data_IF_809376119075
#
_entry.id   IF_809376119075
#
_cell.length_a   1.000
_cell.length_b   1.000
_cell.length_c   1.000
_cell.angle_alpha   90.00
_cell.angle_beta   90.00
_cell.angle_gamma   90.00
#
_symmetry.space_group_name_H-M   'P 1'
#
loop_
_entity.id
_entity.type
_entity.pdbx_description
1 polymer ?
#
# COMPACT_ATOMS: atom_id res chain seq x y z
N UNK A 1 20.13 9.81 8.33
CA UNK A 1 19.74 9.74 9.56
C UNK A 1 18.55 9.39 9.67
N UNK A 2 18.25 8.12 10.32
CA UNK A 2 16.48 7.81 10.67
C UNK A 2 15.52 8.47 11.47
N UNK A 3 14.83 9.47 11.16
CA UNK A 3 13.53 10.00 11.59
C UNK A 3 13.47 9.67 13.38
N UNK A 4 13.59 10.31 14.03
CA UNK A 4 13.30 10.05 15.95
C UNK A 4 12.19 10.43 16.01
N UNK A 5 11.29 9.46 16.90
CA UNK A 5 10.10 10.26 17.39
C UNK A 5 10.64 10.57 18.99
N UNK A 6 10.29 12.33 19.51
CA UNK A 6 11.29 12.46 20.74
C UNK A 6 9.80 12.33 21.00
N UNK A 7 9.32 12.28 22.57
CA UNK A 7 8.39 13.13 23.42
C UNK A 7 8.59 13.82 24.63
N UNK A 8 7.60 14.76 24.96
CA UNK A 8 7.34 15.55 26.29
C UNK A 8 6.41 15.22 26.83
N UNK A 9 5.86 15.51 28.03
CA UNK A 9 4.45 15.65 28.77
C UNK A 9 3.32 16.02 27.89
N UNK A 10 3.75 17.17 27.41
CA UNK A 10 2.71 17.84 26.54
C UNK A 10 2.40 17.84 24.94
N UNK A 11 3.69 17.09 24.53
CA UNK A 11 3.94 17.24 22.97
C UNK A 11 4.70 15.75 22.50
N UNK A 12 4.19 14.71 21.11
CA UNK A 12 5.02 14.66 20.57
C UNK A 12 5.67 15.12 19.20
N UNK A 13 6.80 14.83 19.13
CA UNK A 13 7.14 15.44 17.24
C UNK A 13 8.37 14.35 16.70
N UNK A 14 8.42 13.96 15.69
CA UNK A 14 9.06 13.05 14.85
C UNK A 14 10.10 14.22 14.16
N UNK A 15 11.59 13.56 14.50
CA UNK A 15 12.78 14.87 13.69
C UNK A 15 13.73 13.96 13.19
N UNK A 16 14.08 14.39 12.36
CA UNK A 16 15.38 13.61 11.12
C UNK A 16 16.67 14.58 11.30
N UNK A 17 16.95 16.16 11.93
CA UNK A 17 18.05 16.74 11.94
C UNK A 17 18.57 16.30 13.28
N UNK A 18 19.53 15.64 13.18
CA UNK A 18 20.53 15.07 14.25
C UNK A 18 21.10 16.06 15.60
N UNK A 19 21.28 17.79 15.47
CA UNK A 19 21.47 18.73 16.18
C UNK A 19 20.24 18.70 17.03
N UNK A 20 19.10 18.90 16.06
CA UNK A 20 17.79 19.29 16.66
C UNK A 20 17.14 18.30 17.75
N UNK A 21 17.98 16.90 17.56
CA UNK A 21 17.66 15.54 18.08
C UNK A 21 17.97 15.88 19.49
N UNK A 22 19.91 16.03 19.80
CA UNK A 22 20.63 16.40 20.23
C UNK A 22 19.99 17.32 21.81
N UNK A 23 19.87 18.49 20.91
CA UNK A 23 19.10 19.63 21.77
C UNK A 23 17.94 19.61 22.36
N UNK A 24 17.06 18.42 22.27
CA UNK A 24 15.02 18.48 22.41
C UNK A 24 15.95 17.16 23.99
N UNK A 25 16.57 16.04 23.27
CA UNK A 25 17.21 15.40 24.34
C UNK A 25 17.97 15.83 25.75
N UNK A 26 18.55 16.93 25.72
CA UNK A 26 19.31 17.75 26.61
C UNK A 26 18.46 18.90 27.42
N UNK A 27 16.96 18.88 26.71
CA UNK A 27 16.10 19.54 27.25
C UNK A 27 15.17 18.48 28.11
N UNK A 28 15.35 17.27 28.22
CA UNK A 28 14.68 16.13 28.99
C UNK A 28 13.59 15.73 28.04
N UNK A 29 13.39 15.95 26.97
CA UNK A 29 12.66 14.87 26.41
C UNK A 29 13.24 13.75 26.20
N UNK A 30 12.09 12.55 25.68
CA UNK A 30 12.44 11.23 26.21
C UNK A 30 12.30 10.58 24.52
N UNK A 31 13.25 9.61 24.00
CA UNK A 31 12.76 8.61 23.00
C UNK A 31 11.75 7.82 23.31
N UNK A 32 10.98 8.25 22.08
CA UNK A 32 9.70 7.43 21.71
C UNK A 32 10.46 5.75 21.50
N UNK A 33 10.32 4.54 22.10
CA UNK A 33 10.41 3.33 21.50
C UNK A 33 8.85 3.16 21.13
N UNK A 34 8.02 3.56 19.74
CA UNK A 34 7.01 3.11 19.68
C UNK A 34 6.75 1.92 19.93
N UNK A 35 5.91 1.09 20.97
CA UNK A 35 5.48 -0.35 21.46
C UNK A 35 4.59 -0.58 19.98
N UNK A 36 5.10 -1.82 18.93
CA UNK A 36 4.14 -1.97 18.23
C UNK A 36 2.60 -2.29 18.71
N UNK A 37 1.46 -1.67 18.34
CA UNK A 37 -0.13 -1.60 18.39
C UNK A 37 0.03 -3.30 18.76
N UNK A 38 0.67 -4.41 17.57
CA UNK A 38 0.06 -5.68 17.60
C UNK A 38 1.61 -6.53 17.15
N UNK A 39 1.73 -7.33 17.91
CA UNK A 39 3.27 -8.62 17.34
C UNK A 39 3.54 -8.57 16.25
N UNK A 40 2.37 -8.59 15.20
CA UNK A 40 2.44 -8.50 13.77
C UNK A 40 2.69 -7.32 12.65
N UNK A 41 2.71 -6.18 13.63
CA UNK A 41 2.81 -5.14 13.19
C UNK A 41 4.28 -4.74 12.51
N UNK A 42 5.62 -5.39 12.49
CA UNK A 42 6.61 -4.54 12.15
C UNK A 42 6.53 -5.70 11.04
N UNK A 43 6.20 -7.05 10.99
CA UNK A 43 6.35 -7.91 9.68
C UNK A 43 5.02 -7.45 8.22
N UNK A 44 4.04 -7.11 8.95
CA UNK A 44 3.57 -6.09 8.56
C UNK A 44 4.15 -5.35 7.36
N UNK A 45 4.29 -4.34 8.32
CA UNK A 45 5.24 -3.36 7.87
C UNK A 45 6.25 -3.57 6.65
N UNK A 46 7.19 -4.38 6.97
CA UNK A 46 8.28 -5.23 6.61
C UNK A 46 7.87 -5.63 5.24
N UNK A 47 6.74 -6.67 4.82
CA UNK A 47 6.20 -6.97 3.87
C UNK A 47 5.35 -5.60 3.05
N UNK A 48 4.98 -4.92 3.31
CA UNK A 48 3.97 -3.33 3.08
C UNK A 48 5.54 -2.82 1.79
N UNK A 49 6.91 -2.78 2.41
CA UNK A 49 7.79 -2.07 2.47
C UNK A 49 8.28 -2.71 0.86
N UNK A 50 8.64 -4.33 1.05
CA UNK A 50 8.84 -5.14 0.38
C UNK A 50 8.32 -5.27 -0.78
N UNK A 51 6.95 -5.52 -0.86
CA UNK A 51 5.58 -4.90 -2.24
C UNK A 51 5.84 -3.77 -2.70
N UNK A 52 6.00 -2.73 -2.10
CA UNK A 52 6.10 -1.94 -2.61
C UNK A 52 7.57 -1.41 -3.76
N UNK A 53 8.58 -1.95 -3.07
CA UNK A 53 9.78 -2.30 -4.01
C UNK A 53 9.59 -3.22 -5.36
N UNK A 54 9.40 -3.61 -5.29
CA UNK A 54 8.42 -5.16 -6.31
C UNK A 54 7.61 -4.47 -7.08
N UNK A 55 6.96 -3.34 -7.03
CA UNK A 55 6.68 -2.57 -8.15
C UNK A 55 4.96 -2.55 -7.93
N UNK A 56 4.48 -3.31 -6.76
CA UNK A 56 2.47 -3.76 -6.46
C UNK A 56 2.11 -2.24 -5.67
N UNK A 57 1.31 -2.17 -6.39
CA UNK A 57 0.02 -1.10 -6.40
C UNK A 57 -1.19 -1.57 -5.79
N UNK A 58 -1.32 -0.63 -4.90
CA UNK A 58 -2.90 -0.80 -4.07
C UNK A 58 -4.23 0.02 -4.96
N UNK A 59 -5.09 -0.77 -5.49
CA UNK A 59 -5.69 -0.20 -6.02
C UNK A 59 -7.45 -0.10 -4.83
N UNK A 60 -7.94 0.85 -4.98
CA UNK A 60 -9.32 0.83 -4.77
C UNK A 60 -10.60 1.28 -5.64
N UNK A 61 -11.49 0.36 -6.28
CA UNK A 61 -12.42 0.35 -7.02
C UNK A 61 -13.88 0.09 -6.74
N UNK A 62 -14.17 1.33 -6.96
CA UNK A 62 -15.77 1.39 -6.72
C UNK A 62 -16.41 1.32 -7.76
N UNK A 63 -17.55 0.60 -7.53
CA UNK A 63 -18.70 0.40 -8.47
C UNK A 63 -20.14 0.58 -8.24
N UNK A 64 -20.86 1.01 -9.15
CA UNK A 64 -22.25 1.16 -9.21
C UNK A 64 -22.72 -0.34 -8.54
N UNK A 65 -24.04 -0.55 -8.21
CA UNK A 65 -24.37 -1.68 -7.34
C UNK A 65 -25.14 -2.53 -8.20
N UNK A 66 -25.60 -2.13 -9.40
CA UNK A 66 -25.90 -3.17 -10.56
C UNK A 66 -24.70 -3.50 -11.30
N UNK A 67 -23.47 -3.21 -11.25
CA UNK A 67 -22.18 -3.65 -11.76
C UNK A 67 -21.43 -4.87 -10.55
N UNK A 68 -21.62 -4.57 -9.47
CA UNK A 68 -21.35 -5.69 -8.21
C UNK A 68 -21.81 -6.68 -8.40
N UNK A 69 -22.78 -7.08 -9.15
CA UNK A 69 -23.21 -8.25 -9.46
C UNK A 69 -22.98 -9.12 -10.30
N UNK A 70 -22.46 -7.85 -11.82
CA UNK A 70 -21.69 -8.82 -12.73
C UNK A 70 -20.50 -9.25 -12.49
N UNK A 71 -19.69 -8.42 -11.40
CA UNK A 71 -18.05 -8.74 -11.20
C UNK A 71 -18.27 -10.25 -10.60
N UNK A 72 -19.82 -10.22 -9.07
CA UNK A 72 -18.97 -10.97 -8.61
C UNK A 72 -19.94 -12.74 -9.20
N UNK A 73 -20.59 -12.23 -10.47
CA UNK A 73 -20.80 -13.59 -11.23
C UNK A 73 -20.02 -13.78 -12.03
N UNK A 74 -19.12 -13.05 -12.65
CA UNK A 74 -17.79 -13.21 -13.68
C UNK A 74 -16.65 -14.01 -12.40
N UNK A 75 -16.65 -14.22 -11.59
CA UNK A 75 -15.77 -14.71 -10.87
C UNK A 75 -15.90 -16.21 -10.31
N UNK A 76 -14.47 -16.54 -10.73
CA UNK A 76 -14.78 -18.26 -10.95
C UNK A 76 -14.30 -19.09 -9.64
N UNK A 77 -14.25 -20.49 -9.46
CA UNK A 77 -14.45 -20.88 -7.79
C UNK A 77 -13.26 -20.57 -7.58
N UNK A 78 -12.99 -20.47 -6.33
CA UNK A 78 -11.58 -20.05 -5.68
C UNK A 78 -10.95 -18.62 -6.38
N UNK A 79 -11.05 -17.98 -7.34
CA UNK A 79 -10.88 -16.61 -7.99
C UNK A 79 -10.74 -15.46 -7.14
N UNK A 80 -9.84 -14.60 -6.70
CA UNK A 80 -9.61 -13.48 -5.92
C UNK A 80 -10.19 -13.07 -6.82
N UNK A 81 -10.62 -11.59 -5.83
CA UNK A 81 -11.36 -10.32 -6.64
C UNK A 81 -9.47 -9.74 -7.95
N UNK A 82 -8.22 -9.69 -7.17
CA UNK A 82 -7.02 -9.57 -7.74
C UNK A 82 -6.97 -10.33 -9.02
N UNK A 83 -7.37 -11.47 -8.86
CA UNK A 83 -7.03 -12.47 -10.13
C UNK A 83 -8.16 -12.44 -10.76
N UNK A 84 -9.17 -11.91 -10.40
CA UNK A 84 -10.75 -11.77 -11.78
C UNK A 84 -9.87 -10.38 -12.65
N UNK A 85 -9.49 -9.82 -11.56
CA UNK A 85 -9.34 -7.95 -12.61
C UNK A 85 -8.34 -8.34 -13.41
N UNK A 86 -7.26 -8.78 -12.89
CA UNK A 86 -5.78 -9.28 -14.23
C UNK A 86 -6.71 -9.90 -15.11
N UNK A 87 -7.58 -11.13 -14.68
CA UNK A 87 -7.85 -11.94 -16.28
C UNK A 87 -8.47 -10.94 -17.22
N UNK A 88 -9.82 -10.55 -16.59
CA UNK A 88 -9.85 -9.18 -17.28
C UNK A 88 -9.14 -8.53 -17.82
N UNK A 89 -8.33 -8.07 -17.40
CA UNK A 89 -7.64 -6.78 -18.37
C UNK A 89 -6.87 -7.45 -19.14
N UNK A 90 -6.49 -9.02 -19.24
CA UNK A 90 -5.46 -9.35 -19.79
C UNK A 90 -6.20 -10.58 -20.45
N UNK A 91 -7.73 -10.10 -20.87
CA UNK A 91 -8.37 -10.36 -22.17
C UNK A 91 -8.78 -8.80 -23.33
N UNK A 92 -9.27 -7.94 -21.91
CA UNK A 92 -9.45 -6.79 -22.72
C UNK A 92 -7.88 -6.59 -24.12
N UNK A 93 -6.45 -6.77 -23.05
CA UNK A 93 -5.97 -6.25 -23.80
C UNK A 93 -5.29 -6.70 -25.04
N UNK A 94 -5.70 -7.88 -25.05
CA UNK A 94 -5.57 -9.00 -26.09
C UNK A 94 -6.31 -8.73 -27.18
N UNK A 95 -7.86 -8.37 -26.87
CA UNK A 95 -8.35 -7.49 -27.55
C UNK A 95 -8.19 -6.44 -28.64
N UNK A 96 -7.78 -5.57 -28.33
CA UNK A 96 -6.53 -3.95 -28.59
C UNK A 96 -5.63 -4.45 -29.63
N UNK A 97 -4.97 -5.61 -29.28
CA UNK A 97 -4.33 -5.91 -29.77
C UNK A 97 -4.52 -6.70 -31.47
N UNK A 98 -5.55 -7.56 -31.37
CA UNK A 98 -6.33 -7.47 -32.20
C UNK A 98 -6.86 -7.02 -33.47
N UNK A 99 -7.27 -5.81 -32.80
CA UNK A 99 -8.42 -4.96 -33.75
C UNK A 99 -7.24 -4.15 -34.00
N UNK A 100 -6.31 -4.14 -33.68
CA UNK A 100 -4.99 -3.18 -35.10
C UNK A 100 -4.40 -4.05 -36.18
N UNK A 101 -4.24 -5.54 -35.79
CA UNK A 101 -4.01 -6.06 -36.99
C UNK A 101 -5.06 -6.39 -37.82
N UNK A 102 -5.96 -6.62 -37.62
CA UNK A 102 -7.38 -6.50 -38.38
C UNK A 102 -8.00 -5.39 -39.38
N UNK A 103 -7.10 -4.23 -38.47
CA UNK A 103 -7.45 -2.86 -38.96
C UNK A 103 -6.32 -2.50 -40.73
N UNK A 104 -5.10 -3.31 -40.87
CA UNK A 104 -4.57 -3.19 -41.83
C UNK A 104 -4.18 -4.01 -42.84
N UNK A 105 -5.17 -4.99 -43.26
CA UNK A 105 -5.95 -5.83 -44.10
C UNK A 105 -6.97 -5.44 -44.94
#
# INVERSE_FOLDING_TARGET
MKSKLLVHPSQARTIDNPVEIERLLSQGWLLAKPKPRTATAKSMRALRTKRRADGWVNLTLWFAAQDLAAVRAARLPGETYAGLLVRLLREQGCYEERTLVDAHD
#
